data_IF_021623105537
#
_entry.id   IF_021623105537
#
_cell.length_a   1.000
_cell.length_b   1.000
_cell.length_c   1.000
_cell.angle_alpha   90.00
_cell.angle_beta   90.00
_cell.angle_gamma   90.00
#
_symmetry.space_group_name_H-M   'P 1'
#
loop_
_entity.id
_entity.type
_entity.pdbx_description
1 polymer ?
#
# COMPACT_ATOMS: atom_id res chain seq x y z
N UNK A 1 0.01 16.24 -8.31
CA UNK A 1 -0.44 15.25 -7.89
C UNK A 1 -0.35 13.63 -8.22
N UNK A 2 0.91 13.17 -8.93
CA UNK A 2 1.91 11.93 -9.37
C UNK A 2 2.38 11.81 -7.87
N UNK A 3 2.49 12.26 -6.64
CA UNK A 3 3.46 11.62 -5.74
C UNK A 3 2.59 11.14 -5.22
N UNK A 4 1.41 11.42 -4.77
CA UNK A 4 0.14 10.98 -3.79
C UNK A 4 -0.50 9.50 -4.14
N UNK A 5 -0.60 9.58 -5.44
CA UNK A 5 -1.27 8.03 -6.15
C UNK A 5 0.22 6.67 -5.90
N UNK A 6 1.28 7.33 -6.19
CA UNK A 6 2.72 6.93 -5.86
C UNK A 6 2.63 5.96 -4.72
N UNK A 7 2.35 7.22 -3.37
CA UNK A 7 2.73 6.23 -2.32
C UNK A 7 1.87 5.57 -1.77
N UNK A 8 0.30 5.75 -1.83
CA UNK A 8 -0.58 4.89 -1.99
C UNK A 8 -0.64 3.66 -2.85
N UNK A 9 -0.11 3.30 -3.88
CA UNK A 9 -0.05 2.28 -4.62
C UNK A 9 1.44 1.53 -3.38
N UNK A 10 2.49 2.35 -2.95
CA UNK A 10 3.45 2.08 -2.52
C UNK A 10 2.92 1.20 -0.96
N UNK A 11 1.85 2.30 -0.26
CA UNK A 11 1.43 1.33 1.45
C UNK A 11 0.68 0.29 1.04
N UNK A 12 -0.33 0.14 0.04
CA UNK A 12 -0.69 -1.39 -0.56
C UNK A 12 -0.07 -2.27 -0.71
N UNK A 13 0.88 -2.29 -1.37
CA UNK A 13 2.43 -3.12 -1.75
C UNK A 13 3.14 -3.71 -0.36
N UNK A 14 2.98 -2.53 0.80
CA UNK A 14 3.69 -2.89 1.63
C UNK A 14 3.14 -3.79 2.92
N UNK A 15 1.39 -3.54 3.16
CA UNK A 15 0.34 -4.35 3.63
C UNK A 15 0.43 -5.24 2.86
N UNK A 16 0.01 -5.68 1.86
CA UNK A 16 -0.43 -6.96 1.04
C UNK A 16 0.98 -8.11 1.08
N UNK A 17 2.35 -7.57 0.96
CA UNK A 17 3.35 -8.02 1.09
C UNK A 17 4.06 -8.38 2.29
N UNK A 18 4.06 -7.26 2.57
CA UNK A 18 4.57 -7.26 4.15
C UNK A 18 6.14 -7.10 4.10
N UNK A 19 6.50 -5.96 3.26
CA UNK A 19 7.81 -5.45 2.57
C UNK A 19 8.19 -4.10 3.28
N UNK A 20 9.26 -3.88 3.52
CA UNK A 20 9.22 -2.61 3.60
C UNK A 20 9.29 -0.99 2.31
N UNK A 21 8.99 0.10 2.63
CA UNK A 21 8.66 0.61 1.56
C UNK A 21 9.57 0.84 1.08
N UNK A 22 10.95 0.81 0.83
CA UNK A 22 12.32 0.98 -0.36
C UNK A 22 11.97 -0.09 -1.66
N UNK A 23 11.46 -1.47 -1.10
CA UNK A 23 11.31 -2.79 -1.59
C UNK A 23 9.94 -2.43 -2.38
N UNK A 24 9.07 -2.31 -1.83
CA UNK A 24 7.51 -1.69 -2.49
C UNK A 24 7.72 -0.75 -3.48
N UNK A 25 8.34 0.26 -3.34
CA UNK A 25 8.48 0.82 -4.29
C UNK A 25 9.65 0.84 -5.55
N UNK A 26 10.68 0.13 -4.99
CA UNK A 26 11.43 -0.79 -6.04
C UNK A 26 10.91 -1.70 -7.25
N UNK A 27 9.54 -2.23 -6.61
CA UNK A 27 8.59 -2.99 -7.25
C UNK A 27 7.60 -2.82 -8.20
N UNK A 28 7.37 -1.37 -7.92
CA UNK A 28 6.55 -0.21 -8.76
C UNK A 28 7.88 -0.41 -9.82
N UNK A 29 8.93 0.30 -9.84
CA UNK A 29 9.76 0.91 -10.29
C UNK A 29 10.12 -0.35 -11.83
N UNK A 30 10.25 -1.72 -10.68
CA UNK A 30 10.79 -2.89 -11.85
C UNK A 30 9.67 -3.17 -12.69
N UNK A 31 8.16 -3.03 -12.18
CA UNK A 31 6.84 -3.21 -13.17
C UNK A 31 6.75 -2.65 -13.95
N UNK A 32 7.09 -0.97 -13.83
CA UNK A 32 6.58 -0.41 -14.68
C UNK A 32 7.70 -0.16 -15.58
N UNK A 33 8.93 -0.40 -15.67
CA UNK A 33 9.90 -0.83 -16.88
C UNK A 33 9.33 -2.10 -17.27
N UNK A 34 9.37 -2.88 -16.76
CA UNK A 34 8.95 -3.91 -17.65
C UNK A 34 7.52 -4.34 -18.88
N UNK A 35 6.97 -3.27 -18.05
CA UNK A 35 5.53 -2.93 -18.85
C UNK A 35 5.85 -1.82 -19.87
N UNK A 36 6.85 -1.17 -19.87
CA UNK A 36 7.27 0.30 -20.36
C UNK A 36 5.84 1.12 -20.19
N UNK A 37 5.45 1.09 -18.82
CA UNK A 37 4.43 1.97 -18.54
C UNK A 37 4.67 2.88 -17.61
N UNK A 38 4.19 4.89 -18.01
CA UNK A 38 4.79 5.50 -16.89
C UNK A 38 4.59 4.80 -15.72
N UNK A 39 5.22 5.30 -14.32
CA UNK A 39 5.32 4.92 -13.71
C UNK A 39 3.71 5.17 -12.44
N UNK A 40 3.46 6.45 -12.54
CA UNK A 40 2.30 7.10 -12.49
C UNK A 40 0.99 6.24 -12.48
N UNK A 41 0.95 5.92 -14.08
CA UNK A 41 -0.01 5.56 -14.56
C UNK A 41 -0.24 3.95 -14.05
N UNK A 42 0.82 3.18 -14.39
CA UNK A 42 0.92 1.90 -13.43
C UNK A 42 0.07 2.45 -11.70
N UNK A 43 0.46 2.86 -10.80
CA UNK A 43 0.03 3.14 -10.08
C UNK A 43 -1.40 3.70 -9.70
N UNK A 44 -1.52 4.41 -10.69
CA UNK A 44 -3.17 4.96 -10.73
C UNK A 44 -3.91 3.61 -10.99
N UNK A 45 -3.45 2.76 -12.27
CA UNK A 45 -4.01 1.48 -12.68
C UNK A 45 -4.21 0.25 -11.11
N UNK A 46 -3.14 0.18 -10.35
CA UNK A 46 -2.99 -0.26 -9.03
C UNK A 46 -4.13 -0.10 -8.64
N UNK A 47 -3.97 1.31 -7.90
CA UNK A 47 -4.68 1.63 -6.56
C UNK A 47 -6.88 1.54 -7.08
N UNK A 48 -6.67 1.70 -8.14
CA UNK A 48 -8.29 1.84 -9.40
C UNK A 48 -8.45 0.37 -8.82
N UNK A 49 -7.80 -0.16 -8.78
CA UNK A 49 -7.80 -2.11 -8.75
C UNK A 49 -8.37 -2.83 -7.30
N UNK A 50 -8.00 -1.32 -5.98
CA UNK A 50 -8.48 -1.54 -5.01
C UNK A 50 -10.18 -2.35 -5.04
N UNK A 51 -10.76 -1.77 -5.32
CA UNK A 51 -12.24 -2.18 -5.40
C UNK A 51 -12.23 -3.94 -5.53
N UNK A 52 -11.52 -4.49 -6.34
CA UNK A 52 -11.44 -5.60 -6.92
C UNK A 52 -10.90 -6.96 -6.26
N UNK A 53 -10.02 -6.64 -4.96
CA UNK A 53 -9.45 -6.82 -4.06
C UNK A 53 -10.43 -7.96 -3.32
N UNK A 54 -10.63 -9.30 -3.17
CA UNK A 54 -11.01 -9.59 -1.84
C UNK A 54 -10.10 -9.79 -0.73
N UNK A 55 -10.83 -9.10 0.31
CA UNK A 55 -9.98 -9.31 1.35
C UNK A 55 -10.31 -10.29 2.63
N UNK A 56 -9.71 -11.29 2.71
CA UNK A 56 -9.90 -12.29 3.82
C UNK A 56 -10.60 -11.58 4.69
N UNK A 57 -11.25 -12.49 5.79
CA UNK A 57 -12.30 -11.79 6.70
C UNK A 57 -10.78 -11.41 8.03
N UNK A 58 -9.58 -12.37 8.07
CA UNK A 58 -8.68 -11.60 9.24
C UNK A 58 -8.06 -10.71 8.83
N UNK A 59 -7.61 -10.12 7.58
CA UNK A 59 -6.95 -9.53 7.58
C UNK A 59 -8.00 -7.43 7.65
N UNK A 60 -8.79 -7.95 7.48
CA UNK A 60 -10.19 -7.02 7.78
C UNK A 60 -9.81 -6.98 9.49
N UNK A 61 -10.39 -7.81 10.31
CA UNK A 61 -10.02 -7.45 11.79
C UNK A 61 -9.11 -7.29 12.25
N UNK A 62 -7.40 -7.92 11.45
CA UNK A 62 -6.53 -7.31 12.01
C UNK A 62 -6.64 -5.60 12.08
N UNK A 63 -6.74 -4.90 10.38
CA UNK A 63 -6.43 -3.76 9.77
C UNK A 63 -7.50 -3.18 10.47
N UNK A 64 -9.20 -3.29 11.28
CA UNK A 64 -9.79 -2.84 11.71
C UNK A 64 -9.65 -2.59 13.45
N UNK A 65 -8.77 -3.50 13.73
CA UNK A 65 -8.03 -3.39 15.30
C UNK A 65 -6.79 -2.33 15.50
N UNK A 66 -5.84 -2.36 14.16
CA UNK A 66 -5.06 -1.42 14.35
C UNK A 66 -5.61 0.26 13.63
N UNK A 67 -6.69 0.39 12.83
CA UNK A 67 -7.34 1.56 12.76
C UNK A 67 -7.76 1.84 13.87
N UNK A 68 -8.37 1.42 15.20
CA UNK A 68 -9.01 1.92 15.98
C UNK A 68 -8.17 2.16 17.45
N UNK A 69 -6.80 1.18 17.07
CA UNK A 69 -5.71 1.55 18.47
C UNK A 69 -4.79 2.28 17.82
N UNK A 70 -4.28 2.48 16.69
CA UNK A 70 -3.28 3.26 16.11
C UNK A 70 -2.98 4.87 17.00
N UNK A 71 -3.71 5.04 17.40
CA UNK A 71 -3.73 6.81 18.65
C UNK A 71 -3.22 6.58 19.63
N UNK A 72 -3.58 5.12 20.31
CA UNK A 72 -2.91 4.75 21.53
C UNK A 72 -1.36 4.54 21.61
N UNK A 73 -1.15 3.93 20.76
CA UNK A 73 0.71 3.49 20.49
C UNK A 73 1.02 5.30 20.20
N UNK A 74 1.10 6.12 20.25
CA UNK A 74 1.16 7.50 19.99
C UNK A 74 1.52 7.95 21.72
N UNK A 75 1.02 6.88 23.07
CA UNK A 75 1.20 7.43 23.86
C UNK A 75 2.71 6.60 24.77
N UNK A 76 3.55 6.88 24.75
CA UNK A 76 4.97 6.42 24.85
C UNK A 76 4.61 6.69 26.84
N UNK A 77 4.30 5.33 27.20
CA UNK A 77 4.53 5.74 28.45
C UNK A 77 5.57 6.09 29.45
N UNK A 78 5.97 7.32 29.52
CA UNK A 78 7.27 7.80 30.67
C UNK A 78 7.49 6.75 31.62
#
# INVERSE_FOLDING_TARGET
QSRAVIEQAKGALMLVYGIPAGRAFDVLIWRSQQTNTRLRILAEQIVAGFGQCETGTNLRTQFDHLLLTAHEGARRPV
#
